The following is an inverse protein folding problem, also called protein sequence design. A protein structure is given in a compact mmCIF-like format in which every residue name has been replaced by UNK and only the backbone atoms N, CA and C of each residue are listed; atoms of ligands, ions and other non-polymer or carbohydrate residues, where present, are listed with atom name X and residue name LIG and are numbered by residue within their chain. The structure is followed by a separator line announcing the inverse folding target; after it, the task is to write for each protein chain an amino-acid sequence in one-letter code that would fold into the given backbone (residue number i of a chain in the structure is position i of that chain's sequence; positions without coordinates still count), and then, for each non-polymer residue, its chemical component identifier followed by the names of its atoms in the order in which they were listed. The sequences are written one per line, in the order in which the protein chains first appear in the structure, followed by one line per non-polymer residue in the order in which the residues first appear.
data_IF_095342366994
#
_entry.id   IF_095342366994
#
_cell.length_a   1.000
_cell.length_b   1.000
_cell.length_c   1.000
_cell.angle_alpha   90.00
_cell.angle_beta   90.00
_cell.angle_gamma   90.00
#
_symmetry.space_group_name_H-M   'P 1'
#
loop_
_entity.id
_entity.type
_entity.pdbx_description
1 polymer ?
#
# COMPACT_ATOMS: atom_id res chain seq x y z
N UNK A 1 12.72 61.22 14.76
CA UNK A 1 11.22 59.96 15.03
C UNK A 1 9.69 60.73 15.56
N UNK A 2 10.14 61.72 16.21
CA UNK A 2 9.30 62.19 17.62
C UNK A 2 7.70 63.00 17.22
N UNK A 3 8.26 64.19 15.36
CA UNK A 3 6.62 64.97 15.16
C UNK A 3 5.58 64.19 15.28
N UNK A 4 5.66 63.27 14.08
CA UNK A 4 4.58 62.57 13.72
C UNK A 4 4.22 61.98 14.69
N UNK A 5 4.45 61.36 15.57
CA UNK A 5 4.08 60.68 17.00
C UNK A 5 2.63 61.64 17.78
N UNK A 6 2.88 62.78 17.39
CA UNK A 6 2.35 63.54 18.73
C UNK A 6 1.50 64.49 17.83
N UNK A 7 1.24 64.34 16.55
CA UNK A 7 0.46 64.95 16.17
C UNK A 7 -0.48 63.96 15.49
N UNK A 8 -0.49 62.75 15.03
CA UNK A 8 -1.42 61.88 15.26
C UNK A 8 -1.69 61.63 16.76
N UNK A 9 -0.76 61.78 18.21
CA UNK A 9 -1.88 61.64 19.53
C UNK A 9 -3.08 62.65 19.51
N UNK A 10 -2.83 64.15 18.42
CA UNK A 10 -3.47 65.05 18.82
C UNK A 10 -4.93 65.14 17.74
N UNK A 11 -4.47 64.15 16.45
CA UNK A 11 -5.73 63.93 16.13
C UNK A 11 -6.56 62.18 16.61
N UNK A 12 -6.18 61.79 17.28
CA UNK A 12 -6.84 60.53 17.49
C UNK A 12 -8.06 61.09 18.99
N UNK A 13 -7.35 61.83 19.66
CA UNK A 13 -7.55 62.66 20.78
C UNK A 13 -9.44 63.19 20.48
N UNK A 14 -9.65 63.80 19.35
CA UNK A 14 -10.04 64.61 18.58
C UNK A 14 -11.59 63.78 17.76
N UNK A 15 -11.34 62.24 18.07
CA UNK A 15 -11.99 61.51 17.09
C UNK A 15 -13.43 61.79 17.95
N UNK A 16 -14.39 61.73 17.49
CA UNK A 16 -15.83 61.36 18.31
C UNK A 16 -15.93 60.06 19.00
N UNK A 17 -16.83 59.47 19.71
CA UNK A 17 -16.30 58.55 20.81
C UNK A 17 -17.30 57.20 19.91
N UNK A 18 -17.96 57.52 18.51
CA UNK A 18 -18.25 56.44 17.54
C UNK A 18 -17.69 55.81 16.96
N UNK A 19 -16.11 56.69 16.74
CA UNK A 19 -15.16 56.28 15.92
C UNK A 19 -14.07 55.42 17.05
N UNK A 20 -14.10 55.62 17.99
CA UNK A 20 -13.89 54.54 19.02
C UNK A 20 -14.22 53.57 19.33
N UNK A 21 -16.00 53.77 19.17
CA UNK A 21 -16.34 52.04 19.29
C UNK A 21 -15.88 51.43 17.87
N UNK A 22 -15.89 52.29 16.65
CA UNK A 22 -15.61 51.36 15.50
C UNK A 22 -14.16 50.65 15.63
N UNK A 23 -13.13 51.52 16.25
CA UNK A 23 -12.36 50.71 16.21
C UNK A 23 -11.81 49.66 17.21
N UNK A 24 -13.01 49.88 18.31
CA UNK A 24 -12.89 48.61 19.08
C UNK A 24 -13.08 47.73 18.66
N UNK A 25 -14.14 47.58 18.14
CA UNK A 25 -15.22 46.76 17.16
C UNK A 25 -14.19 46.02 16.71
N UNK A 26 -13.73 46.68 15.26
CA UNK A 26 -12.88 46.09 14.47
C UNK A 26 -11.29 45.30 14.84
N UNK A 27 -10.38 45.64 16.41
CA UNK A 27 -9.72 45.46 16.77
C UNK A 27 -10.06 44.07 17.43
N UNK A 28 -11.84 43.98 18.34
CA UNK A 28 -12.10 42.99 19.15
C UNK A 28 -12.05 41.33 17.37
N UNK A 29 -12.59 42.21 16.55
CA UNK A 29 -12.87 41.03 15.06
C UNK A 29 -12.03 40.44 14.98
N UNK A 30 -10.97 41.20 14.59
CA UNK A 30 -9.25 40.89 13.96
C UNK A 30 -8.65 39.91 15.16
N UNK A 31 -8.88 40.11 16.17
CA UNK A 31 -8.71 39.15 17.56
C UNK A 31 -8.83 37.71 17.73
N UNK A 32 -10.51 38.37 17.02
CA UNK A 32 -11.35 36.77 17.48
C UNK A 32 -10.91 36.22 15.96
N UNK A 33 -10.49 36.17 15.13
CA UNK A 33 -10.26 36.00 13.65
C UNK A 33 -9.17 34.85 14.04
N UNK A 34 -8.35 35.80 14.55
CA UNK A 34 -6.63 35.28 14.94
C UNK A 34 -6.89 34.00 15.85
N UNK A 35 -7.72 34.44 16.78
CA UNK A 35 -7.48 33.75 18.11
C UNK A 35 -8.25 32.38 17.05
N UNK A 36 -9.46 32.56 16.39
CA UNK A 36 -10.26 31.13 15.64
C UNK A 36 -9.13 30.70 14.35
N UNK A 37 -7.96 31.39 13.76
CA UNK A 37 -7.17 30.56 12.90
C UNK A 37 -6.29 29.45 13.72
N UNK A 38 -5.54 30.30 14.47
CA UNK A 38 -4.90 29.40 15.69
C UNK A 38 -5.24 28.41 16.14
N UNK A 39 -6.27 28.42 16.57
CA UNK A 39 -7.10 27.03 17.99
C UNK A 39 -7.45 26.23 16.53
N UNK A 40 -8.41 26.22 15.25
CA UNK A 40 -8.08 25.59 14.59
C UNK A 40 -7.16 25.11 13.98
N UNK A 41 -6.29 25.48 13.86
CA UNK A 41 -4.85 24.79 13.21
C UNK A 41 -4.39 23.97 14.24
N UNK A 42 -3.91 24.29 15.60
CA UNK A 42 -3.92 23.32 17.20
C UNK A 42 -4.96 22.27 16.77
N UNK A 43 -6.31 22.26 16.52
CA UNK A 43 -7.25 21.16 16.45
C UNK A 43 -6.66 20.32 15.31
N UNK A 44 -6.20 20.73 14.22
CA UNK A 44 -6.05 19.95 13.04
C UNK A 44 -4.82 19.35 13.35
N UNK A 45 -4.00 20.01 13.49
CA UNK A 45 -2.73 19.35 14.49
C UNK A 45 -2.65 18.13 14.81
N UNK A 46 -3.67 18.42 15.98
CA UNK A 46 -3.34 17.40 17.33
C UNK A 46 -4.91 16.39 16.41
N UNK A 47 -5.45 16.03 15.66
CA UNK A 47 -5.80 15.50 15.17
C UNK A 47 -5.10 14.47 14.17
N UNK A 48 -4.40 15.12 13.47
CA UNK A 48 -3.33 14.38 12.42
C UNK A 48 -2.34 13.96 13.36
N UNK A 49 -1.90 13.92 14.04
CA UNK A 49 -0.91 13.07 14.79
C UNK A 49 -1.90 12.23 15.66
N UNK A 50 -2.92 12.24 15.98
CA UNK A 50 -3.90 11.06 16.62
C UNK A 50 -3.98 10.05 15.27
N UNK A 51 -4.60 10.48 14.06
CA UNK A 51 -4.40 9.63 13.17
C UNK A 51 -2.80 9.03 12.55
N UNK A 52 -1.94 9.65 12.92
CA UNK A 52 -0.37 9.45 12.31
C UNK A 52 -0.54 7.95 13.27
N UNK A 53 -0.86 8.36 14.78
CA UNK A 53 -0.48 7.46 15.59
C UNK A 53 -1.17 6.48 15.39
N UNK A 54 -2.60 6.25 15.18
CA UNK A 54 -3.32 5.01 14.96
C UNK A 54 -3.00 4.18 13.87
N UNK A 55 -2.53 5.04 12.50
CA UNK A 55 -2.53 4.57 11.69
C UNK A 55 -0.77 3.68 11.84
N UNK A 56 -0.14 4.01 12.84
CA UNK A 56 1.48 3.28 13.36
C UNK A 56 1.27 1.92 13.50
N UNK A 57 0.07 1.77 14.81
CA UNK A 57 0.11 0.68 14.83
C UNK A 57 -0.60 -0.22 14.10
N UNK A 58 -1.57 0.41 13.30
CA UNK A 58 -2.05 -0.28 11.97
C UNK A 58 -1.20 -0.77 10.67
N UNK A 59 -0.05 -0.22 10.79
CA UNK A 59 1.14 -0.73 9.95
C UNK A 59 1.93 -1.83 10.40
N UNK A 60 2.25 -2.16 11.64
CA UNK A 60 2.95 -3.08 12.31
C UNK A 60 2.08 -4.02 11.91
N UNK A 61 1.28 -4.44 12.73
CA UNK A 61 -0.20 -5.67 12.46
C UNK A 61 -0.27 -5.77 11.46
N UNK A 62 -0.24 -5.42 9.61
CA UNK A 62 -0.44 -5.79 8.66
C UNK A 62 1.53 -6.09 8.34
N UNK A 63 2.14 -5.39 9.06
CA UNK A 63 3.23 -6.05 8.55
C UNK A 63 3.23 -7.48 9.26
N UNK A 64 3.42 -7.22 10.30
CA UNK A 64 3.16 -9.19 10.93
C UNK A 64 2.08 -10.14 10.19
N UNK A 65 1.17 -9.78 9.68
CA UNK A 65 0.11 -10.54 9.39
C UNK A 65 0.73 -11.08 7.91
N UNK A 66 0.87 -10.05 7.26
CA UNK A 66 1.44 -10.14 5.46
C UNK A 66 3.07 -11.28 5.73
N UNK A 67 3.45 -11.30 6.75
CA UNK A 67 4.60 -12.64 7.07
C UNK A 67 4.26 -13.88 7.38
N UNK A 68 3.21 -13.34 8.10
CA UNK A 68 2.16 -15.24 8.17
C UNK A 68 2.07 -15.83 7.13
N UNK A 69 1.10 -14.54 6.66
CA UNK A 69 0.17 -15.37 5.12
C UNK A 69 1.62 -15.78 4.18
N UNK A 70 2.85 -15.12 4.51
CA UNK A 70 3.88 -15.61 3.19
C UNK A 70 4.73 -16.74 3.81
N UNK A 71 4.65 -16.72 4.78
CA UNK A 71 5.02 -18.85 5.54
C UNK A 71 4.67 -19.18 5.49
N UNK A 72 2.74 -19.21 5.71
CA UNK A 72 2.06 -20.31 5.59
C UNK A 72 1.84 -20.85 4.20
N UNK A 73 1.82 -19.43 3.08
CA UNK A 73 2.06 -20.06 1.30
C UNK A 73 3.47 -20.28 0.85
N UNK A 74 4.13 -20.55 1.62
CA UNK A 74 5.56 -20.96 1.62
C UNK A 74 5.28 -22.11 1.96
N UNK A 75 5.00 -22.77 3.33
CA UNK A 75 4.69 -24.14 3.43
C UNK A 75 3.67 -25.07 2.81
N UNK A 76 2.45 -24.25 2.19
CA UNK A 76 1.47 -24.90 1.29
C UNK A 76 2.20 -25.62 -0.01
N UNK A 77 2.65 -24.41 -0.59
CA UNK A 77 3.92 -25.05 -1.78
C UNK A 77 4.68 -25.69 -1.61
N UNK A 78 6.02 -26.08 -0.70
CA UNK A 78 6.57 -26.76 0.01
C UNK A 78 5.42 -28.36 0.01
N UNK A 79 4.78 -28.52 1.01
CA UNK A 79 3.81 -29.77 0.66
C UNK A 79 3.10 -30.11 -0.53
N UNK A 80 2.83 -29.31 -1.54
CA UNK A 80 2.28 -29.64 -2.80
C UNK A 80 3.32 -30.46 -3.59
N UNK A 81 4.46 -29.85 -3.28
CA UNK A 81 5.22 -30.12 -4.25
C UNK A 81 6.52 -31.20 -3.67
N UNK A 82 6.13 -31.62 -2.54
CA UNK A 82 6.61 -32.66 -1.87
C UNK A 82 5.27 -33.93 -2.06
N UNK A 83 4.14 -33.83 -1.75
CA UNK A 83 3.21 -34.68 -2.74
C UNK A 83 3.17 -34.93 -4.06
N UNK A 84 3.59 -34.21 -4.85
CA UNK A 84 3.74 -34.11 -6.70
C UNK A 84 4.73 -35.15 -6.95
N UNK A 85 6.16 -35.09 -5.84
CA UNK A 85 7.47 -35.71 -5.74
C UNK A 85 7.06 -36.73 -5.85
N UNK A 86 6.71 -37.21 -4.46
CA UNK A 86 5.90 -38.21 -3.69
C UNK A 86 5.24 -38.92 -4.70
N UNK A 87 4.09 -38.59 -5.34
CA UNK A 87 3.23 -39.23 -6.34
C UNK A 87 3.87 -39.48 -7.62
N UNK A 88 4.78 -38.80 -8.44
CA UNK A 88 5.42 -39.03 -9.32
C UNK A 88 6.67 -40.26 -9.11
N UNK A 89 7.01 -40.26 -7.44
CA UNK A 89 7.88 -41.89 -7.31
C UNK A 89 7.14 -42.51 -7.08
N UNK A 90 6.15 -42.31 -6.93
CA UNK A 90 4.98 -43.80 -7.12
C UNK A 90 4.69 -44.26 -8.17
N UNK A 91 4.39 -43.14 -8.99
CA UNK A 91 4.08 -43.79 -10.77
C UNK A 91 5.45 -44.67 -11.08
N UNK A 92 6.55 -43.90 -10.82
CA UNK A 92 7.76 -44.44 -11.61
C UNK A 92 8.16 -45.72 -10.58
N UNK A 93 7.72 -45.95 -9.58
CA UNK A 93 7.94 -47.17 -9.08
C UNK A 93 7.11 -48.69 -9.94
N UNK A 94 5.88 -48.10 -10.33
CA UNK A 94 5.10 -49.20 -10.92
C UNK A 94 5.83 -49.94 -12.31
N UNK A 95 5.59 -51.21 -12.40
CA UNK A 95 6.02 -51.57 -13.61
C UNK A 95 5.02 -50.83 -15.21
N UNK A 96 5.82 -50.41 -16.33
CA UNK A 96 5.53 -49.79 -17.24
C UNK A 96 4.01 -49.85 -17.58
N UNK A 97 3.82 -51.01 -17.35
CA UNK A 97 2.27 -51.47 -18.10
C UNK A 97 1.18 -50.55 -16.85
N UNK A 98 1.59 -50.62 -15.85
CA UNK A 98 0.55 -50.39 -14.26
C UNK A 98 0.35 -48.52 -14.50
N UNK A 99 1.56 -47.85 -15.17
CA UNK A 99 1.84 -46.70 -14.95
C UNK A 99 0.54 -46.02 -15.43
N UNK A 100 -0.07 -44.60 -14.69
CA UNK A 100 -0.85 -43.69 -15.34
C UNK A 100 -0.35 -43.41 -16.81
N UNK A 101 -1.10 -44.01 -18.03
CA UNK A 101 -1.01 -43.33 -18.83
C UNK A 101 -1.66 -42.00 -19.44
N UNK A 102 -0.89 -40.91 -19.78
CA UNK A 102 -1.75 -39.38 -20.56
C UNK A 102 -2.40 -39.98 -21.66
N UNK A 103 -3.82 -40.16 -22.22
CA UNK A 103 -4.05 -40.03 -23.22
C UNK A 103 -3.49 -39.32 -24.12
N UNK A 104 -3.29 -39.80 -25.33
CA UNK A 104 -2.19 -39.72 -26.16
C UNK A 104 -2.86 -37.72 -27.14
N UNK A 105 -4.50 -38.26 -27.07
CA UNK A 105 -4.96 -36.75 -27.64
C UNK A 105 -4.36 -35.56 -26.31
N UNK A 106 -4.21 -36.16 -25.25
CA UNK A 106 -4.09 -34.91 -24.10
C UNK A 106 -2.71 -34.62 -24.25
N UNK A 107 -1.55 -35.83 -24.34
CA UNK A 107 0.06 -35.27 -24.86
C UNK A 107 -0.02 -35.05 -25.82
N UNK A 108 -0.44 -34.86 -27.08
CA UNK A 108 -0.45 -34.23 -28.18
C UNK A 108 -0.88 -32.45 -28.00
N UNK A 109 -1.70 -32.39 -27.23
CA UNK A 109 -2.72 -31.13 -26.91
C UNK A 109 -1.71 -29.81 -26.19
N UNK A 110 -0.74 -30.99 -24.72
CA UNK A 110 0.40 -30.25 -24.17
C UNK A 110 1.73 -30.26 -25.11
N UNK A 111 2.28 -30.93 -25.88
CA UNK A 111 2.98 -30.67 -26.68
C UNK A 111 2.42 -29.41 -27.86
N UNK A 112 1.49 -29.03 -28.05
CA UNK A 112 1.26 -27.87 -29.09
C UNK A 112 0.93 -26.54 -27.96
N UNK A 113 0.86 -26.96 -26.59
CA UNK A 113 0.78 -25.30 -25.99
C UNK A 113 2.19 -25.20 -25.27
N UNK A 114 3.19 -26.18 -25.75
CA UNK A 114 4.04 -26.10 -24.96
C UNK A 114 5.29 -25.29 -26.33
N UNK A 115 5.07 -25.83 -27.52
CA UNK A 115 5.60 -25.02 -28.63
C UNK A 115 5.01 -23.82 -28.97
N UNK A 116 3.68 -23.40 -28.16
CA UNK A 116 3.03 -21.62 -28.40
C UNK A 116 3.80 -21.01 -27.32
N UNK A 117 4.34 -21.64 -26.13
CA UNK A 117 4.37 -20.81 -25.02
C UNK A 117 5.83 -20.82 -24.77
N UNK A 118 6.64 -21.50 -25.02
CA UNK A 118 8.07 -21.50 -24.76
C UNK A 118 8.48 -21.79 -26.13
N UNK A 119 10.02 -20.87 -26.02
CA UNK A 119 11.62 -20.48 -27.58
C UNK A 119 11.61 -21.74 -27.48
N UNK A 120 12.29 -21.97 -28.91
CA UNK A 120 12.95 -23.74 -29.56
C UNK A 120 14.19 -23.55 -28.23
N UNK A 121 14.63 -22.27 -27.64
CA UNK A 121 15.48 -22.76 -26.96
C UNK A 121 15.22 -23.21 -25.45
N UNK A 122 14.05 -22.85 -24.62
CA UNK A 122 13.81 -23.44 -23.75
C UNK A 122 13.24 -24.05 -23.61
N UNK A 123 12.45 -25.01 -24.66
CA UNK A 123 12.28 -26.43 -25.24
C UNK A 123 13.52 -27.43 -25.10
N UNK A 124 14.56 -27.04 -25.76
CA UNK A 124 15.49 -27.85 -25.49
C UNK A 124 15.87 -28.16 -24.17
N UNK A 125 15.79 -27.21 -23.57
CA UNK A 125 16.46 -27.54 -21.74
C UNK A 125 15.14 -28.29 -20.97
N UNK A 126 14.07 -28.31 -21.37
CA UNK A 126 12.92 -29.30 -20.81
C UNK A 126 12.82 -30.88 -21.01
N UNK A 127 13.79 -31.68 -20.04
CA UNK A 127 13.68 -33.03 -20.59
C UNK A 127 12.55 -33.91 -20.51
N UNK A 128 11.09 -33.80 -20.02
CA UNK A 128 9.64 -34.29 -20.37
C UNK A 128 9.56 -33.65 -21.78
N UNK A 129 9.61 -32.71 -22.34
CA UNK A 129 8.96 -32.31 -23.86
C UNK A 129 10.00 -32.73 -24.93
N UNK A 130 11.83 -32.90 -24.66
CA UNK A 130 12.42 -33.93 -25.23
C UNK A 130 12.21 -35.02 -25.52
N UNK A 131 10.97 -35.98 -24.06
CA UNK A 131 11.30 -37.06 -24.05
C UNK A 131 9.95 -37.84 -24.36
N UNK A 132 9.07 -36.39 -24.46
CA UNK A 132 7.37 -36.98 -24.92
C UNK A 132 6.94 -36.03 -26.04
N UNK A 133 7.59 -35.30 -26.71
CA UNK A 133 6.99 -34.28 -27.88
C UNK A 133 7.76 -34.03 -28.48
N UNK A 134 8.81 -34.33 -29.27
CA UNK A 134 10.22 -34.43 -30.25
C UNK A 134 10.24 -35.79 -31.06
#
# INVERSE_FOLDING_TARGET
MIPLAKTAWKWLGGLPGEAWILIGGGAALVGFLVWNHFDNAAAIEQHDQARAAAGAAGREKSAEENVADAFENQRLRDQRDAAIAQAAATEAAKPPEARATTAPQALALNCAIAREDYTAAELAKMSEYQEHCR
#
